data_IF_771180721043
#
_entry.id   IF_771180721043
#
_cell.length_a   1.000
_cell.length_b   1.000
_cell.length_c   1.000
_cell.angle_alpha   90.00
_cell.angle_beta   90.00
_cell.angle_gamma   90.00
#
_symmetry.space_group_name_H-M   'P 1'
#
loop_
_entity.id
_entity.type
_entity.pdbx_description
1 polymer ?
#
# COMPACT_ATOMS: atom_id res chain seq x y z
N UNK A 1 4.97 -7.45 -0.81
CA UNK A 1 3.77 -7.29 -1.99
C UNK A 1 5.33 -7.48 -3.47
N UNK A 2 4.28 -7.87 -4.27
CA UNK A 2 4.56 -8.19 -5.26
C UNK A 2 3.78 -7.63 -6.73
N UNK A 3 4.22 -6.57 -7.47
CA UNK A 3 3.62 -5.33 -8.28
C UNK A 3 4.26 -6.51 -9.61
N UNK A 4 2.93 -7.52 -10.40
CA UNK A 4 3.62 -8.36 -11.63
C UNK A 4 3.91 -7.04 -12.66
N UNK A 5 4.92 -7.51 -13.48
CA UNK A 5 5.64 -6.62 -15.01
C UNK A 5 4.02 -6.31 -15.70
N UNK A 6 3.87 -5.18 -16.54
CA UNK A 6 3.15 -4.99 -17.18
C UNK A 6 1.60 -4.30 -15.88
N UNK A 7 1.86 -4.43 -14.74
CA UNK A 7 0.60 -3.66 -13.98
C UNK A 7 1.08 -2.92 -13.31
N UNK A 8 0.17 -2.10 -12.73
CA UNK A 8 0.67 -1.29 -11.55
C UNK A 8 -0.46 -1.35 -10.35
N UNK A 9 0.12 -1.44 -9.30
CA UNK A 9 -1.13 -1.48 -7.63
C UNK A 9 -1.15 0.12 -7.62
N UNK A 10 -2.56 0.18 -7.00
CA UNK A 10 -2.93 1.21 -6.01
C UNK A 10 -3.37 0.68 -5.19
N UNK A 11 -3.23 0.99 -4.24
CA UNK A 11 -3.68 1.03 -2.57
C UNK A 11 -4.67 2.38 -1.97
N UNK A 12 -5.59 1.68 -1.36
CA UNK A 12 -6.64 2.42 -0.77
C UNK A 12 -7.41 1.86 0.41
N UNK A 13 -7.60 2.78 1.10
CA UNK A 13 -7.91 2.80 2.52
C UNK A 13 -9.70 1.58 2.74
N UNK A 14 -9.54 1.15 3.22
CA UNK A 14 -11.01 0.53 3.60
C UNK A 14 -11.87 1.32 4.30
N UNK A 15 -13.13 1.40 3.77
CA UNK A 15 -14.26 2.16 4.30
C UNK A 15 -14.63 2.26 5.60
N UNK A 16 -14.47 1.13 6.43
CA UNK A 16 -14.32 0.62 7.58
C UNK A 16 -13.45 1.56 8.27
N UNK A 17 -12.36 2.23 8.08
CA UNK A 17 -11.37 2.56 8.32
C UNK A 17 -11.36 4.30 8.23
N UNK A 18 -12.00 4.50 7.35
CA UNK A 18 -12.78 6.28 7.12
C UNK A 18 -13.65 6.57 8.32
N UNK A 19 -14.86 5.60 8.32
CA UNK A 19 -14.95 5.79 9.45
C UNK A 19 -15.19 5.51 11.00
N UNK A 20 -14.06 5.34 11.33
CA UNK A 20 -13.16 5.29 12.34
C UNK A 20 -12.54 6.81 12.61
N UNK A 21 -12.47 7.62 11.47
CA UNK A 21 -11.47 8.69 11.39
C UNK A 21 -10.44 8.76 10.87
N UNK A 22 -10.13 7.95 10.29
CA UNK A 22 -8.49 7.45 10.18
C UNK A 22 -8.26 7.07 8.53
N UNK A 23 -7.38 7.72 8.15
CA UNK A 23 -6.91 7.16 6.93
C UNK A 23 -5.96 6.13 6.55
N UNK A 24 -5.09 5.70 5.48
CA UNK A 24 -3.88 5.61 5.19
C UNK A 24 -3.50 5.83 3.66
N UNK A 25 -2.92 6.89 3.56
CA UNK A 25 -2.24 7.62 2.74
C UNK A 25 -1.20 6.15 1.74
N UNK A 26 -1.02 6.11 1.27
CA UNK A 26 -0.13 5.60 0.15
C UNK A 26 -0.16 5.78 -1.59
N UNK A 27 1.03 5.43 -2.22
CA UNK A 27 1.06 5.75 -3.59
C UNK A 27 1.17 4.51 -4.33
N UNK A 28 0.93 5.02 -5.97
CA UNK A 28 0.90 4.06 -6.87
C UNK A 28 2.30 3.17 -7.19
N UNK A 29 1.93 1.72 -6.95
CA UNK A 29 2.91 1.07 -7.03
C UNK A 29 3.50 0.49 -8.23
N UNK A 30 4.64 0.89 -8.89
CA UNK A 30 4.81 0.71 -10.08
C UNK A 30 5.12 -1.20 -10.41
N UNK A 31 5.16 -1.58 -12.08
CA UNK A 31 5.51 -2.45 -12.88
C UNK A 31 6.78 -3.23 -12.19
N UNK A 32 6.69 -4.70 -11.30
CA UNK A 32 7.75 -4.97 -10.92
C UNK A 32 8.36 -5.15 -9.55
N UNK A 33 7.94 -3.90 -9.06
CA UNK A 33 7.93 -3.67 -7.78
C UNK A 33 7.79 -4.38 -6.69
N UNK A 34 8.94 -5.05 -5.60
CA UNK A 34 8.53 -6.20 -5.09
C UNK A 34 9.32 -5.08 -3.63
N UNK A 35 8.38 -5.41 -2.11
CA UNK A 35 8.71 -4.82 -1.20
C UNK A 35 7.57 -5.02 0.02
N UNK A 36 7.59 -4.98 0.73
CA UNK A 36 6.82 -4.64 2.55
C UNK A 36 5.68 -3.79 1.75
N UNK A 37 6.07 -3.10 1.50
CA UNK A 37 4.59 -2.14 1.09
C UNK A 37 4.58 -0.78 2.48
N UNK A 38 5.11 0.18 1.88
CA UNK A 38 4.84 1.34 3.47
C UNK A 38 3.58 2.23 2.81
N UNK A 39 2.62 2.62 3.76
CA UNK A 39 2.26 3.17 3.61
C UNK A 39 1.59 4.38 5.14
N UNK A 40 1.12 5.74 5.20
CA UNK A 40 0.73 6.77 6.01
C UNK A 40 -0.05 6.19 6.66
N UNK A 41 -0.29 6.23 8.14
CA UNK A 41 -1.71 5.80 8.97
C UNK A 41 -1.72 7.17 9.43
N UNK A 42 -2.90 7.65 8.82
CA UNK A 42 -3.57 9.32 9.61
C UNK A 42 -4.71 9.18 10.43
N UNK A 43 -4.46 9.63 11.84
CA UNK A 43 -6.02 9.52 12.75
C UNK A 43 -6.01 10.74 13.18
N UNK A 44 -7.55 11.25 12.13
CA UNK A 44 -8.29 12.49 12.48
C UNK A 44 -9.03 12.01 13.72
N UNK A 45 -9.27 11.34 14.46
CA UNK A 45 -10.06 11.12 15.18
C UNK A 45 -9.24 11.86 16.51
N UNK A 46 -9.91 12.95 16.90
CA UNK A 46 -9.09 13.36 18.49
C UNK A 46 -9.35 12.44 19.83
N UNK A 47 -9.71 11.31 19.65
CA UNK A 47 -10.29 10.61 20.62
C UNK A 47 -9.15 9.15 20.21
N UNK A 48 -8.32 9.60 19.35
CA UNK A 48 -7.45 8.29 18.32
C UNK A 48 -8.51 7.06 18.18
N UNK A 49 -7.85 5.89 17.86
CA UNK A 49 -8.18 4.79 17.42
C UNK A 49 -7.81 3.26 18.09
N UNK A 50 -8.64 2.40 18.27
CA UNK A 50 -7.77 0.82 18.19
C UNK A 50 -8.01 -0.25 17.15
N UNK A 51 -6.70 -0.36 16.63
CA UNK A 51 -6.87 -1.91 15.34
C UNK A 51 -6.40 -2.91 16.02
N UNK A 52 -6.82 -3.99 16.21
CA UNK A 52 -6.40 -5.34 16.40
C UNK A 52 -5.23 -5.54 15.34
N UNK A 53 -4.32 -6.04 15.44
CA UNK A 53 -3.07 -6.90 14.95
C UNK A 53 -3.86 -7.86 13.98
N UNK A 54 -3.12 -7.29 12.32
CA UNK A 54 -3.79 -8.48 11.38
C UNK A 54 -5.16 -8.02 10.79
N UNK A 55 -5.55 -6.74 11.41
CA UNK A 55 -6.62 -6.28 11.38
C UNK A 55 -6.56 -5.60 9.59
N UNK A 56 -7.41 -5.61 8.56
CA UNK A 56 -7.55 -5.87 7.42
C UNK A 56 -8.09 -3.81 6.91
N UNK A 57 -6.94 -3.14 6.95
CA UNK A 57 -6.92 -1.60 6.80
C UNK A 57 -7.03 -0.91 5.69
N UNK A 58 -6.26 -1.70 4.71
CA UNK A 58 -6.36 -1.29 3.09
C UNK A 58 -6.40 -2.49 1.95
N UNK A 59 -6.93 -1.80 0.79
CA UNK A 59 -6.92 -2.90 -0.18
C UNK A 59 -5.86 -2.75 -1.14
N UNK A 60 -5.64 -3.70 -2.11
CA UNK A 60 -4.74 -3.28 -3.12
C UNK A 60 -6.01 -3.85 -4.75
N UNK A 61 -5.48 -2.37 -5.60
CA UNK A 61 -5.85 -2.85 -6.95
C UNK A 61 -5.03 -3.18 -7.68
N UNK A 62 -4.80 -4.22 -8.72
CA UNK A 62 -3.96 -4.20 -9.61
C UNK A 62 -4.59 -3.87 -10.88
N UNK A 63 -4.21 -3.10 -11.66
CA UNK A 63 -3.91 -2.98 -12.99
C UNK A 63 -3.27 -3.35 -14.11
N UNK A 64 -3.90 -3.69 -14.92
CA UNK A 64 -3.21 -4.08 -16.60
C UNK A 64 -2.55 -2.64 -16.87
N UNK A 65 -1.18 -2.55 -17.16
CA UNK A 65 -0.48 -1.15 -17.85
C UNK A 65 0.71 -1.38 -18.45
N UNK A 66 0.76 -0.72 -19.48
CA UNK A 66 2.19 -0.84 -20.49
C UNK A 66 3.23 0.14 -19.16
N UNK A 67 4.26 -1.25 -19.40
CA UNK A 67 5.58 -0.16 -18.62
C UNK A 67 6.56 -0.31 -19.64
N UNK A 68 7.77 0.43 -19.29
CA UNK A 68 8.96 0.75 -20.55
C UNK A 68 10.24 0.04 -19.63
N UNK A 69 9.90 -0.42 -18.74
CA UNK A 69 10.57 -1.25 -17.71
C UNK A 69 9.52 -1.96 -16.38
N UNK A 70 10.54 -2.83 -15.30
CA UNK A 70 10.62 -3.10 -14.29
C UNK A 70 11.09 -1.89 -13.23
N UNK A 71 10.53 -1.56 -12.06
CA UNK A 71 11.25 -0.80 -11.54
C UNK A 71 12.29 -1.52 -10.87
N UNK A 72 13.28 -0.45 -10.65
CA UNK A 72 14.84 -0.46 -10.24
C UNK A 72 14.76 0.20 -9.23
N UNK A 73 13.85 1.33 -8.68
CA UNK A 73 14.61 1.79 -7.36
C UNK A 73 15.12 1.42 -5.99
N UNK A 74 15.46 2.46 -5.11
CA UNK A 74 16.18 1.92 -3.83
C UNK A 74 15.31 1.61 -3.05
N UNK A 75 13.96 1.42 -3.05
CA UNK A 75 12.86 0.56 -2.24
C UNK A 75 12.58 -0.59 -2.86
N UNK A 76 13.16 -1.50 -3.72
CA UNK A 76 12.84 -2.55 -4.36
C UNK A 76 13.61 -3.55 -2.96
N UNK A 77 12.84 -4.96 -2.58
CA UNK A 77 12.94 -5.44 -1.53
C UNK A 77 12.97 -5.00 -0.59
N UNK A 78 12.68 -3.83 -0.14
CA UNK A 78 12.08 -2.85 1.33
C UNK A 78 11.48 -4.06 2.35
N UNK A 79 12.07 -3.99 3.37
CA UNK A 79 11.42 -5.06 4.47
C UNK A 79 11.91 -6.45 4.61
N UNK A 80 12.32 -6.89 3.53
CA UNK A 80 12.89 -8.30 3.28
C UNK A 80 14.26 -8.26 4.93
N UNK A 81 14.52 -9.18 5.86
CA UNK A 81 15.39 -9.03 6.20
C UNK A 81 16.20 -9.67 5.54
N UNK A 82 17.86 -9.62 5.34
CA UNK A 82 18.47 -10.36 4.53
C UNK A 82 18.33 -12.11 5.26
#
# INVERSE_FOLDING_TARGET
IRIPPNAIGIVLPRSSLLRMGATIFSALWDSGYEGRGIGLLHVFNPFGIKIEKGARIAQIILISARSSGEYKGIWKWEGRNP
#
